data_IF_568117250151
#
_entry.id   IF_568117250151
#
_cell.length_a   1.000
_cell.length_b   1.000
_cell.length_c   1.000
_cell.angle_alpha   90.00
_cell.angle_beta   90.00
_cell.angle_gamma   90.00
#
_symmetry.space_group_name_H-M   'P 1'
#
loop_
_entity.id
_entity.type
_entity.pdbx_description
1 polymer ?
#
# COMPACT_ATOMS: atom_id res chain seq x y z
N UNK A 1 38.69 -18.67 45.60
CA UNK A 1 37.99 -19.59 45.95
C UNK A 1 37.98 -20.85 44.73
N UNK A 2 37.64 -22.28 45.44
CA UNK A 2 37.99 -23.39 44.41
C UNK A 2 36.45 -23.73 44.32
N UNK A 3 36.26 -23.99 42.92
CA UNK A 3 34.98 -24.40 42.06
C UNK A 3 33.77 -24.76 43.22
N UNK A 4 32.74 -23.67 43.20
CA UNK A 4 31.25 -24.47 43.27
C UNK A 4 31.07 -25.00 42.26
N UNK A 5 30.90 -26.60 42.12
CA UNK A 5 30.63 -27.75 41.04
C UNK A 5 29.45 -27.21 40.99
N UNK A 6 28.97 -26.26 39.94
CA UNK A 6 27.72 -25.77 38.92
C UNK A 6 27.76 -27.25 38.30
N UNK A 7 26.26 -27.97 39.33
CA UNK A 7 26.22 -29.17 38.57
C UNK A 7 25.59 -28.95 37.33
N UNK A 8 26.00 -28.70 36.56
CA UNK A 8 25.46 -28.41 34.84
C UNK A 8 24.50 -29.24 34.23
N UNK A 9 24.35 -30.51 34.70
CA UNK A 9 23.07 -31.37 35.07
C UNK A 9 21.99 -30.78 35.34
N UNK A 10 21.67 -30.73 36.23
CA UNK A 10 20.32 -29.70 37.12
C UNK A 10 19.79 -28.42 36.45
N UNK A 11 20.77 -27.38 35.82
CA UNK A 11 20.34 -26.40 35.09
C UNK A 11 20.22 -26.90 33.57
N UNK A 12 20.62 -28.18 33.48
CA UNK A 12 20.38 -28.20 31.63
C UNK A 12 19.16 -29.08 31.73
N UNK A 13 18.20 -29.54 33.15
CA UNK A 13 17.47 -30.31 33.21
C UNK A 13 15.90 -29.41 32.61
N UNK A 14 16.26 -28.26 32.74
CA UNK A 14 14.98 -27.51 32.62
C UNK A 14 14.70 -27.35 30.99
N UNK A 15 16.17 -27.33 30.26
CA UNK A 15 16.13 -27.16 28.81
C UNK A 15 15.91 -27.81 27.65
N UNK A 16 15.95 -29.42 27.95
CA UNK A 16 15.74 -30.74 27.22
C UNK A 16 14.70 -30.69 27.10
N UNK A 17 13.70 -30.38 28.06
CA UNK A 17 11.88 -30.60 27.57
C UNK A 17 11.42 -29.24 26.70
N UNK A 18 11.92 -28.62 26.39
CA UNK A 18 11.65 -27.52 25.10
C UNK A 18 10.97 -28.49 24.09
N UNK A 19 10.45 -29.33 24.02
CA UNK A 19 10.36 -30.48 22.20
C UNK A 19 8.89 -29.91 22.32
N UNK A 20 8.24 -28.99 23.02
CA UNK A 20 6.63 -28.74 22.47
C UNK A 20 6.54 -27.15 21.92
N UNK A 21 7.00 -26.63 20.74
CA UNK A 21 5.94 -25.67 20.51
C UNK A 21 5.28 -25.74 19.37
N UNK A 22 3.97 -25.83 20.44
CA UNK A 22 2.14 -26.04 19.71
C UNK A 22 2.51 -23.93 18.92
N UNK A 23 2.06 -24.23 17.76
CA UNK A 23 1.72 -22.93 16.63
C UNK A 23 -0.50 -22.59 17.10
N UNK A 24 0.14 -21.71 17.55
CA UNK A 24 -1.83 -21.21 18.16
C UNK A 24 -2.32 -20.66 16.95
N UNK A 25 -1.85 -20.10 16.18
CA UNK A 25 -2.86 -19.23 15.20
C UNK A 25 -1.83 -18.30 14.04
N UNK A 26 -2.58 -18.68 13.26
CA UNK A 26 -1.99 -17.63 11.84
C UNK A 26 -2.92 -16.62 11.92
N UNK A 27 -1.98 -15.28 12.31
CA UNK A 27 -3.09 -14.20 12.36
C UNK A 27 -3.19 -13.11 11.25
N UNK A 28 -2.21 -13.10 10.94
CA UNK A 28 -2.74 -12.43 9.37
C UNK A 28 -1.99 -13.56 8.09
N UNK A 29 -2.54 -12.82 7.03
CA UNK A 29 -1.67 -13.61 5.36
C UNK A 29 -2.42 -12.59 4.14
N UNK A 30 -1.56 -11.92 3.54
CA UNK A 30 -1.68 -10.82 2.47
C UNK A 30 -1.46 -12.02 1.10
N UNK A 31 -1.75 -12.57 0.49
CA UNK A 31 -1.74 -13.27 -0.82
C UNK A 31 -1.52 -12.83 -1.94
N UNK A 32 -2.40 -11.70 -1.95
CA UNK A 32 -2.33 -10.99 -3.60
C UNK A 32 -1.74 -9.58 -3.36
N UNK A 33 -0.42 -9.48 -2.61
CA UNK A 33 0.41 -8.38 -3.44
C UNK A 33 1.49 -9.43 -4.50
N UNK A 34 0.61 -8.37 -5.57
CA UNK A 34 1.80 -8.82 -6.92
C UNK A 34 2.44 -7.90 -6.72
N UNK A 35 3.63 -7.36 -6.39
CA UNK A 35 4.53 -8.52 -6.59
C UNK A 35 5.78 -8.98 -5.58
N UNK A 36 5.08 -10.20 -5.21
CA UNK A 36 6.69 -11.26 -4.20
C UNK A 36 7.11 -10.97 -2.94
N UNK A 37 6.25 -10.78 -1.79
CA UNK A 37 5.70 -10.46 -0.88
C UNK A 37 4.64 -11.08 0.08
N UNK A 38 4.78 -11.96 0.89
CA UNK A 38 3.76 -12.46 1.73
C UNK A 38 3.87 -12.49 3.28
N UNK A 39 3.74 -11.08 3.75
CA UNK A 39 3.69 -11.60 5.48
C UNK A 39 2.93 -12.80 6.05
N UNK A 40 3.17 -13.24 7.21
CA UNK A 40 2.82 -14.20 7.46
C UNK A 40 2.79 -13.59 9.19
N UNK A 41 1.61 -13.10 9.67
CA UNK A 41 2.24 -12.94 11.30
C UNK A 41 1.53 -14.55 11.74
N UNK A 42 2.42 -15.26 12.57
CA UNK A 42 2.29 -16.46 13.63
C UNK A 42 2.11 -15.61 15.01
N UNK A 43 1.27 -16.88 15.76
CA UNK A 43 1.06 -16.96 16.94
C UNK A 43 1.57 -18.24 17.67
N UNK A 44 3.04 -18.20 17.89
CA UNK A 44 3.55 -19.26 18.70
C UNK A 44 3.32 -19.57 20.07
N UNK A 45 2.67 -20.91 20.37
CA UNK A 45 2.98 -21.24 21.86
C UNK A 45 3.86 -22.11 22.21
N UNK A 46 4.96 -21.45 23.14
CA UNK A 46 5.74 -22.01 23.28
C UNK A 46 5.79 -22.53 24.84
N UNK A 47 5.68 -23.88 25.23
CA UNK A 47 5.68 -24.66 25.87
C UNK A 47 6.81 -25.04 26.89
N UNK A 48 7.22 -24.28 28.22
CA UNK A 48 7.93 -24.16 29.38
C UNK A 48 8.05 -25.23 30.48
N UNK A 49 8.51 -26.24 29.88
CA UNK A 49 7.72 -27.83 31.28
C UNK A 49 8.76 -27.55 32.35
N UNK A 50 9.71 -26.84 32.34
CA UNK A 50 10.97 -26.07 33.58
C UNK A 50 9.42 -25.30 34.73
N UNK A 51 9.83 -25.59 36.16
CA UNK A 51 9.10 -24.82 36.79
C UNK A 51 10.15 -23.64 37.09
N UNK A 52 11.14 -23.57 36.43
CA UNK A 52 11.46 -22.40 36.59
C UNK A 52 11.11 -21.29 35.20
N UNK A 53 11.19 -19.79 35.70
CA UNK A 53 11.26 -18.79 34.60
C UNK A 53 12.73 -18.84 33.62
N UNK A 54 12.34 -18.88 32.03
CA UNK A 54 14.01 -19.08 31.55
C UNK A 54 13.96 -17.79 30.84
N UNK A 55 15.07 -16.89 30.79
CA UNK A 55 14.96 -15.49 30.40
C UNK A 55 16.16 -16.17 28.75
N UNK A 56 15.47 -16.09 27.96
CA UNK A 56 16.13 -16.66 26.92
C UNK A 56 16.57 -15.57 25.77
N UNK A 57 16.41 -13.99 26.00
CA UNK A 57 16.60 -13.03 25.43
C UNK A 57 15.96 -12.75 23.42
N UNK A 58 16.40 -12.75 22.39
CA UNK A 58 16.45 -13.00 21.29
C UNK A 58 16.26 -14.65 20.87
N UNK A 59 15.40 -14.83 20.46
CA UNK A 59 14.91 -16.47 19.69
C UNK A 59 15.17 -16.25 18.58
N UNK A 60 15.92 -16.23 17.15
CA UNK A 60 15.34 -16.70 15.89
C UNK A 60 14.87 -17.78 15.36
N UNK A 61 14.03 -17.94 14.46
CA UNK A 61 13.38 -18.67 13.83
C UNK A 61 13.13 -18.61 12.34
N UNK A 62 13.27 -20.02 11.85
CA UNK A 62 13.46 -20.20 10.13
C UNK A 62 11.58 -20.72 10.25
N UNK A 63 11.49 -20.31 8.82
CA UNK A 63 9.94 -20.58 8.54
C UNK A 63 10.33 -21.79 7.41
N UNK A 64 9.66 -22.62 6.91
CA UNK A 64 9.81 -23.53 5.69
C UNK A 64 8.33 -23.91 5.25
N UNK A 65 8.42 -24.56 3.83
CA UNK A 65 7.02 -24.46 3.49
C UNK A 65 7.60 -26.39 3.08
N UNK A 66 6.69 -27.21 3.71
CA UNK A 66 6.68 -28.63 3.51
C UNK A 66 8.00 -29.69 4.15
N UNK A 67 8.76 -28.66 5.14
CA UNK A 67 10.18 -29.37 5.55
C UNK A 67 10.54 -28.80 6.65
N UNK A 68 12.29 -28.57 7.52
CA UNK A 68 12.21 -28.03 8.36
C UNK A 68 13.99 -27.54 7.62
N UNK A 69 14.35 -27.33 6.76
CA UNK A 69 15.53 -27.72 5.72
C UNK A 69 15.45 -26.76 5.21
N UNK A 70 17.05 -26.09 5.04
CA UNK A 70 16.79 -24.30 3.95
C UNK A 70 16.67 -24.65 2.96
N UNK A 71 16.69 -25.43 1.87
CA UNK A 71 15.83 -25.94 0.67
C UNK A 71 14.33 -25.39 0.24
N UNK A 72 13.67 -25.69 2.14
CA UNK A 72 12.63 -25.53 2.35
C UNK A 72 11.74 -24.29 2.67
N UNK A 73 13.00 -23.79 3.10
CA UNK A 73 12.74 -22.26 4.06
C UNK A 73 11.88 -21.32 3.15
N UNK A 74 11.56 -20.64 3.83
CA UNK A 74 10.84 -19.65 2.80
C UNK A 74 10.65 -17.89 3.62
N UNK A 75 11.17 -18.03 4.91
CA UNK A 75 11.36 -17.00 5.65
C UNK A 75 12.05 -16.99 6.79
N UNK A 76 12.23 -16.31 7.33
CA UNK A 76 12.99 -16.03 9.07
C UNK A 76 11.97 -15.05 9.71
N UNK A 77 11.86 -15.30 11.15
CA UNK A 77 11.46 -13.92 12.47
C UNK A 77 12.22 -14.38 13.18
N UNK A 78 11.83 -13.32 14.39
CA UNK A 78 12.75 -13.19 15.49
C UNK A 78 11.38 -12.75 16.47
N UNK A 79 11.74 -13.20 18.04
CA UNK A 79 11.20 -13.29 19.19
C UNK A 79 11.95 -12.25 19.91
N UNK A 80 11.69 -11.40 20.62
CA UNK A 80 12.91 -10.46 21.44
C UNK A 80 12.33 -10.90 22.62
N UNK A 81 13.40 -10.35 23.29
CA UNK A 81 13.25 -10.41 25.35
C UNK A 81 12.42 -11.51 25.51
N UNK A 82 12.40 -12.96 24.80
CA UNK A 82 11.36 -13.56 25.17
C UNK A 82 11.99 -14.17 26.57
N UNK A 83 11.18 -14.26 27.38
CA UNK A 83 10.49 -14.61 28.82
C UNK A 83 9.61 -15.95 28.61
N UNK A 84 10.23 -17.17 28.82
CA UNK A 84 9.10 -17.96 29.23
C UNK A 84 8.81 -18.22 31.03
N UNK A 85 7.51 -18.23 31.18
CA UNK A 85 7.19 -18.47 32.56
C UNK A 85 6.79 -19.66 32.47
N UNK A 86 6.66 -21.11 33.63
CA UNK A 86 6.00 -22.18 33.86
C UNK A 86 5.23 -22.24 33.03
N UNK A 87 4.74 -23.06 31.89
CA UNK A 87 3.84 -23.79 31.27
C UNK A 87 3.61 -23.12 29.74
N UNK A 88 2.78 -22.71 29.15
CA UNK A 88 2.46 -22.03 27.80
C UNK A 88 2.61 -20.26 27.82
N UNK A 89 3.23 -19.97 27.27
CA UNK A 89 3.85 -18.66 26.65
C UNK A 89 3.55 -18.49 25.32
N UNK A 90 2.21 -17.70 24.98
CA UNK A 90 1.94 -17.47 23.78
C UNK A 90 2.68 -16.15 23.41
N UNK A 91 3.60 -16.02 22.68
CA UNK A 91 4.35 -15.33 21.67
C UNK A 91 4.19 -14.92 20.55
N UNK A 92 3.79 -13.68 20.21
CA UNK A 92 3.54 -12.79 18.54
C UNK A 92 4.57 -13.15 18.41
N UNK A 93 4.58 -13.58 16.64
CA UNK A 93 6.06 -13.68 15.75
C UNK A 93 6.07 -13.41 14.07
N UNK A 94 6.44 -12.09 13.78
CA UNK A 94 6.28 -11.64 12.64
C UNK A 94 6.76 -12.62 11.55
N UNK A 95 6.30 -13.22 10.85
CA UNK A 95 7.12 -14.02 9.66
C UNK A 95 7.46 -12.86 8.30
N UNK A 96 8.61 -12.32 8.02
CA UNK A 96 9.09 -11.93 7.09
C UNK A 96 9.90 -13.23 5.96
N UNK A 97 9.20 -13.35 4.91
CA UNK A 97 8.79 -14.14 3.55
C UNK A 97 10.14 -13.69 2.56
N UNK A 98 10.77 -14.74 2.18
CA UNK A 98 11.54 -13.94 0.98
C UNK A 98 11.67 -14.90 -0.28
N UNK A 99 11.47 -13.84 -1.03
CA UNK A 99 11.38 -14.57 -2.55
C UNK A 99 12.34 -14.87 -3.27
N UNK A 100 13.41 -14.71 -2.77
CA UNK A 100 14.57 -15.77 -3.31
C UNK A 100 14.61 -16.69 -3.07
N UNK A 101 13.58 -17.18 -1.94
CA UNK A 101 13.83 -18.70 -1.54
C UNK A 101 12.88 -19.43 -2.38
N UNK A 102 13.06 -20.74 -3.09
CA UNK A 102 12.61 -21.50 -3.82
C UNK A 102 10.79 -21.50 -3.46
N UNK A 103 10.94 -21.76 -2.48
CA UNK A 103 9.54 -22.06 -1.41
C UNK A 103 9.05 -21.27 -1.10
N UNK A 104 8.93 -19.93 -1.41
CA UNK A 104 8.25 -18.79 -0.89
C UNK A 104 7.28 -18.64 -2.15
N UNK A 105 7.38 -18.70 -3.23
CA UNK A 105 6.43 -18.50 -4.81
C UNK A 105 5.47 -19.90 -4.35
N UNK A 106 6.12 -20.87 -4.42
CA UNK A 106 5.22 -22.31 -4.12
C UNK A 106 4.02 -21.69 -2.90
N UNK A 107 4.90 -21.80 -1.77
CA UNK A 107 3.60 -21.56 -0.34
C UNK A 107 2.52 -20.40 -0.44
N UNK A 108 3.21 -18.86 -1.46
CA UNK A 108 2.35 -17.97 -1.68
C UNK A 108 1.27 -18.65 -2.40
N UNK A 109 1.72 -19.46 -3.62
CA UNK A 109 0.53 -19.60 -4.39
C UNK A 109 -0.35 -21.10 -3.57
N UNK A 110 -0.01 -22.00 -2.74
CA UNK A 110 -0.69 -23.07 -1.63
C UNK A 110 -2.03 -22.43 -1.43
N UNK A 111 -1.45 -20.95 -0.54
CA UNK A 111 -1.95 -20.19 0.41
C UNK A 111 -3.54 -20.28 -0.33
N UNK A 112 -3.23 -19.69 -1.68
CA UNK A 112 -4.46 -19.11 -2.02
C UNK A 112 -5.67 -20.45 -2.62
N UNK A 113 -4.89 -21.70 -2.71
CA UNK A 113 -5.38 -22.69 -3.61
C UNK A 113 -6.18 -23.61 -2.64
N UNK A 114 -4.64 -23.74 -1.32
CA UNK A 114 -4.68 -25.25 -0.74
C UNK A 114 -5.09 -25.19 1.04
N UNK A 115 -4.88 -25.85 1.98
CA UNK A 115 -4.55 -25.40 2.95
C UNK A 115 -3.08 -25.73 3.21
N UNK A 116 -1.98 -24.77 3.18
CA UNK A 116 -0.39 -25.65 2.89
C UNK A 116 -0.24 -25.83 4.32
N UNK A 117 0.81 -26.86 4.61
CA UNK A 117 1.75 -26.88 6.01
C UNK A 117 2.62 -25.62 6.12
N UNK A 118 3.12 -24.96 7.09
CA UNK A 118 4.21 -23.84 7.35
C UNK A 118 4.85 -24.70 8.88
N UNK A 119 6.62 -25.00 8.43
CA UNK A 119 7.01 -25.10 9.59
C UNK A 119 7.58 -23.96 10.10
N UNK A 120 8.26 -24.07 11.24
CA UNK A 120 8.74 -23.28 12.40
C UNK A 120 10.01 -24.43 13.13
N UNK A 121 10.92 -23.52 12.75
CA UNK A 121 12.15 -24.11 13.74
C UNK A 121 13.06 -23.08 14.41
N UNK A 122 13.23 -23.23 15.36
CA UNK A 122 14.51 -22.81 15.99
C UNK A 122 15.84 -21.98 15.26
N UNK A 123 16.07 -20.97 14.31
CA UNK A 123 17.53 -20.94 14.05
C UNK A 123 18.98 -21.03 15.31
N UNK A 124 19.53 -22.61 15.32
CA UNK A 124 20.33 -22.52 16.70
C UNK A 124 21.64 -21.64 16.70
N UNK A 125 21.92 -20.80 15.53
CA UNK A 125 22.95 -20.01 15.41
C UNK A 125 22.55 -18.70 16.05
N UNK A 126 21.52 -17.96 16.04
CA UNK A 126 20.97 -16.65 16.22
C UNK A 126 20.37 -16.61 17.33
N UNK A 127 21.20 -17.90 18.64
CA UNK A 127 20.76 -17.10 19.96
C UNK A 127 22.31 -16.26 20.29
N UNK A 128 21.75 -15.38 21.42
CA UNK A 128 23.11 -14.79 22.10
C UNK A 128 23.32 -15.82 23.49
N UNK A 129 23.00 -17.04 23.77
CA UNK A 129 23.03 -17.79 24.98
C UNK A 129 23.27 -19.38 24.28
N UNK A 130 24.73 -19.64 23.86
CA UNK A 130 25.23 -20.74 23.00
C UNK A 130 24.71 -22.43 24.24
N UNK A 131 24.76 -21.80 25.36
CA UNK A 131 24.24 -23.29 26.14
C UNK A 131 22.68 -23.38 25.86
N UNK A 132 21.65 -22.74 25.31
CA UNK A 132 20.17 -23.28 25.19
C UNK A 132 20.34 -23.75 23.68
N UNK A 133 21.66 -23.35 22.87
CA UNK A 133 21.63 -23.81 21.53
C UNK A 133 20.93 -25.35 21.05
N UNK A 134 21.52 -26.35 21.84
CA UNK A 134 20.99 -28.00 21.59
C UNK A 134 19.55 -27.91 22.11
N UNK A 135 18.74 -27.29 23.39
CA UNK A 135 17.33 -27.61 23.50
C UNK A 135 16.59 -26.47 22.32
N UNK A 136 17.03 -25.87 21.76
CA UNK A 136 16.59 -24.54 20.63
C UNK A 136 16.68 -25.35 19.80
N UNK A 137 17.40 -26.00 18.95
CA UNK A 137 17.93 -27.18 17.98
C UNK A 137 16.69 -27.77 17.90
N UNK A 138 16.29 -28.59 18.93
CA UNK A 138 14.80 -29.28 18.57
C UNK A 138 13.75 -28.61 18.70
N UNK A 139 13.41 -27.46 18.30
CA UNK A 139 12.59 -26.25 19.00
C UNK A 139 12.07 -26.81 16.86
N UNK A 140 10.88 -27.68 16.86
CA UNK A 140 10.35 -27.51 15.90
C UNK A 140 8.70 -27.24 15.78
N UNK A 141 7.76 -26.94 14.81
CA UNK A 141 6.56 -26.55 14.70
C UNK A 141 6.10 -27.04 13.71
N UNK A 142 5.03 -27.42 13.04
CA UNK A 142 3.94 -26.86 11.63
C UNK A 142 2.85 -26.82 12.06
N UNK A 143 2.21 -25.87 10.96
CA UNK A 143 0.99 -25.34 11.23
C UNK A 143 0.21 -25.78 9.68
N UNK A 144 -0.90 -26.66 9.22
CA UNK A 144 -1.49 -26.61 8.76
C UNK A 144 -2.75 -25.11 8.37
N UNK A 145 -2.03 -24.11 7.59
CA UNK A 145 -2.87 -22.88 6.99
C UNK A 145 -4.45 -23.11 6.71
N UNK A 146 -5.11 -23.15 7.26
CA UNK A 146 -6.54 -23.35 6.73
C UNK A 146 -6.68 -22.14 5.69
N UNK A 147 -7.25 -22.95 4.40
CA UNK A 147 -7.43 -21.37 3.33
C UNK A 147 -8.41 -20.67 3.44
N UNK A 148 -9.29 -20.25 4.34
CA UNK A 148 -10.18 -19.39 4.91
C UNK A 148 -9.13 -18.21 6.37
N UNK A 149 -8.19 -18.67 6.36
CA UNK A 149 -7.13 -17.28 7.48
C UNK A 149 -6.79 -16.85 6.05
N UNK A 150 -7.05 -16.41 5.42
CA UNK A 150 -6.71 -15.38 4.80
C UNK A 150 -7.54 -14.28 5.11
N UNK A 151 -7.38 -13.05 4.90
CA UNK A 151 -7.68 -11.70 5.15
C UNK A 151 -8.76 -11.32 3.93
N UNK A 152 -9.69 -10.85 3.57
CA UNK A 152 -10.74 -10.92 2.64
C UNK A 152 -9.96 -10.26 1.96
N UNK A 153 -10.25 -10.73 0.62
CA UNK A 153 -9.60 -10.39 -0.78
C UNK A 153 -10.79 -9.45 -1.16
N UNK A 154 -10.15 -8.27 -1.11
CA UNK A 154 -9.30 -7.53 -1.04
C UNK A 154 -8.75 -7.18 0.08
N UNK A 155 -7.74 -7.22 1.10
CA UNK A 155 -7.41 -6.70 2.32
C UNK A 155 -7.92 -5.15 2.35
N UNK A 156 -8.55 -4.62 3.05
CA UNK A 156 -8.75 -3.83 3.51
C UNK A 156 -7.92 -2.60 3.27
N UNK A 157 -8.32 -1.74 2.38
CA UNK A 157 -7.53 -0.46 2.08
C UNK A 157 -6.65 0.28 2.72
N UNK A 158 -5.13 0.09 2.59
CA UNK A 158 -3.88 0.65 3.52
C UNK A 158 -4.41 2.41 3.74
N UNK A 159 -5.09 2.95 2.61
CA UNK A 159 -5.31 4.15 2.40
C UNK A 159 -7.19 4.53 2.17
N UNK A 160 -7.55 5.76 2.01
CA UNK A 160 -8.90 5.58 2.11
C UNK A 160 -8.84 6.38 0.11
N UNK A 161 -10.23 6.02 -0.80
CA UNK A 161 -9.80 6.01 -2.03
C UNK A 161 -10.43 7.43 -2.68
N UNK A 162 -10.19 8.30 -2.02
CA UNK A 162 -10.10 10.04 -1.97
C UNK A 162 -8.87 10.66 -1.55
N UNK A 163 -7.88 10.95 -2.52
CA UNK A 163 -6.66 11.95 -1.92
C UNK A 163 -6.89 13.25 -2.67
N UNK A 164 -6.13 14.15 -1.92
CA UNK A 164 -6.64 15.54 -2.40
C UNK A 164 -5.63 15.98 -2.18
N UNK A 165 -5.14 16.87 -3.46
CA UNK A 165 -3.61 17.59 -3.37
C UNK A 165 -4.07 19.20 -3.80
N UNK A 166 -3.09 19.70 -2.73
CA UNK A 166 -3.16 20.93 -3.06
C UNK A 166 -1.29 21.92 -3.15
N UNK A 167 -1.69 22.78 -4.48
CA UNK A 167 -0.26 23.34 -5.02
C UNK A 167 0.04 24.85 -3.98
N UNK A 168 1.16 24.32 -3.62
CA UNK A 168 1.73 25.30 -2.44
C UNK A 168 2.42 26.71 -3.18
N UNK A 169 1.98 27.63 -2.73
CA UNK A 169 3.06 29.49 -3.50
C UNK A 169 4.33 28.59 -3.60
N UNK A 170 4.94 27.61 -2.96
CA UNK A 170 6.63 28.07 -2.80
C UNK A 170 6.78 26.71 -4.13
N UNK A 171 5.32 26.23 -4.68
CA UNK A 171 5.48 24.41 -5.36
C UNK A 171 6.49 25.57 -7.11
N UNK A 172 6.32 26.28 -7.19
CA UNK A 172 7.19 26.82 -8.72
C UNK A 172 8.22 26.57 -8.05
N UNK A 173 8.91 26.80 -7.33
CA UNK A 173 10.50 26.98 -6.70
C UNK A 173 10.86 25.84 -6.42
N UNK A 174 10.31 24.92 -5.48
CA UNK A 174 10.77 23.74 -5.06
C UNK A 174 10.15 22.54 -5.49
N UNK A 175 9.51 22.70 -6.54
CA UNK A 175 8.49 21.33 -6.79
C UNK A 175 7.40 20.73 -5.75
N UNK A 176 7.32 21.36 -4.28
CA UNK A 176 6.73 20.40 -3.57
C UNK A 176 5.07 20.79 -3.46
N UNK A 177 4.31 19.40 -3.22
CA UNK A 177 3.09 19.90 -3.16
C UNK A 177 2.74 18.93 -2.05
N UNK A 178 1.36 19.91 -1.08
CA UNK A 178 0.87 19.21 -0.09
C UNK A 178 -0.35 18.30 -0.62
N UNK A 179 -0.03 16.77 -0.01
CA UNK A 179 -1.27 15.78 -0.52
C UNK A 179 -1.91 15.08 0.90
N UNK A 180 -3.15 14.96 0.67
CA UNK A 180 -3.53 14.75 1.89
C UNK A 180 -5.12 13.69 1.76
N UNK A 181 -4.41 12.72 2.83
CA UNK A 181 -5.61 10.93 2.50
C UNK A 181 -5.97 10.74 3.70
N UNK A 182 -6.89 9.88 3.87
CA UNK A 182 -6.89 8.77 5.41
C UNK A 182 -6.47 7.39 4.81
N UNK A 183 -5.43 7.46 5.57
CA UNK A 183 -4.73 6.00 6.10
C UNK A 183 -5.00 5.43 7.12
N UNK A 184 -5.14 3.84 7.01
CA UNK A 184 -6.18 3.18 7.68
C UNK A 184 -4.76 1.80 8.13
N UNK A 185 -5.35 1.72 9.36
CA UNK A 185 -3.99 0.42 9.54
C UNK A 185 -4.74 -1.02 9.63
N UNK A 186 -3.83 -1.32 8.60
CA UNK A 186 -4.65 -3.00 8.05
C UNK A 186 -3.95 -3.65 8.92
N UNK A 187 -2.90 -3.59 10.13
CA UNK A 187 -2.43 -4.82 10.53
C UNK A 187 -3.13 -4.41 11.90
N UNK A 188 -3.32 -5.76 12.28
CA UNK A 188 -3.28 -6.41 13.58
C UNK A 188 -2.48 -6.10 14.80
N UNK A 189 -1.42 -4.73 14.85
CA UNK A 189 -0.55 -4.12 15.16
C UNK A 189 -0.35 -2.57 15.32
N UNK A 190 0.15 -2.29 16.34
CA UNK A 190 0.52 -0.73 15.85
C UNK A 190 2.18 -0.80 15.01
N UNK A 191 1.88 0.19 13.67
CA UNK A 191 2.89 0.36 12.72
C UNK A 191 3.38 1.55 12.45
N UNK A 192 4.51 1.86 12.76
CA UNK A 192 5.10 3.18 12.08
C UNK A 192 5.60 3.41 10.56
N UNK A 193 5.28 3.63 9.62
CA UNK A 193 6.26 4.16 8.81
C UNK A 193 7.01 5.45 9.42
N UNK A 194 8.55 5.36 8.72
CA UNK A 194 9.82 5.87 9.33
C UNK A 194 10.08 6.36 7.81
N UNK A 195 9.67 6.38 6.96
CA UNK A 195 10.14 6.58 5.03
C UNK A 195 9.81 5.75 4.16
N UNK A 196 10.68 6.72 2.96
CA UNK A 196 9.96 5.39 2.18
C UNK A 196 11.50 4.20 2.09
N UNK A 197 11.10 3.18 1.10
CA UNK A 197 11.93 1.89 0.91
C UNK A 197 12.80 2.51 -0.04
N UNK A 198 14.08 1.78 -0.26
CA UNK A 198 14.74 2.32 -0.89
C UNK A 198 15.12 0.72 -2.13
N UNK A 199 16.13 0.53 -2.86
CA UNK A 199 16.53 -0.68 -3.31
C UNK A 199 17.35 -1.13 -2.38
N UNK A 200 18.17 -0.38 -1.45
CA UNK A 200 18.79 -0.97 -0.32
C UNK A 200 18.16 -1.52 0.65
N UNK A 201 17.11 -1.06 0.68
CA UNK A 201 16.06 -1.96 1.84
C UNK A 201 15.09 -3.27 1.27
N UNK A 202 14.92 -3.26 0.07
CA UNK A 202 14.59 -3.93 -0.79
C UNK A 202 14.45 -3.82 -2.18
N UNK A 203 15.00 -5.18 -2.96
CA UNK A 203 14.98 -5.03 -4.84
C UNK A 203 13.46 -4.60 -5.36
N UNK A 204 12.51 -4.93 -4.39
CA UNK A 204 11.25 -4.40 -5.25
C UNK A 204 10.88 -3.32 -4.79
N UNK A 205 11.40 -1.93 -4.39
CA UNK A 205 11.35 -0.83 -3.99
C UNK A 205 10.74 -0.17 -4.82
N UNK A 206 9.96 0.44 -5.33
CA UNK A 206 9.32 1.80 -5.95
C UNK A 206 10.32 2.99 -5.41
N UNK A 207 11.61 2.80 -5.90
CA UNK A 207 12.66 4.21 -5.32
C UNK A 207 12.91 5.12 -6.45
N UNK A 208 12.43 6.60 -6.27
CA UNK A 208 11.33 6.42 -4.50
C UNK A 208 9.76 6.08 -5.34
N UNK A 209 9.45 5.83 -4.65
CA UNK A 209 7.87 5.84 -4.47
C UNK A 209 6.89 6.57 -5.32
N UNK A 210 5.84 6.83 -5.68
CA UNK A 210 5.67 7.98 -6.57
C UNK A 210 3.75 7.75 -6.96
N UNK A 211 3.21 8.82 -7.78
CA UNK A 211 1.58 8.67 -8.10
C UNK A 211 1.84 9.02 -9.34
N UNK A 212 1.04 7.81 -9.95
CA UNK A 212 0.59 8.15 -11.71
C UNK A 212 -0.63 8.80 -11.75
N UNK A 213 -0.90 10.18 -12.52
CA UNK A 213 -2.17 10.30 -12.76
C UNK A 213 -2.47 10.36 -13.96
N UNK A 214 -3.74 10.13 -15.02
CA UNK A 214 -4.19 9.69 -15.96
C UNK A 214 -4.78 11.46 -16.18
N UNK A 215 -4.63 12.34 -17.54
CA UNK A 215 -5.55 12.96 -17.98
C UNK A 215 -6.57 12.01 -18.78
N UNK A 216 -7.54 13.21 -19.04
CA UNK A 216 -8.54 12.69 -20.34
C UNK A 216 -7.60 12.51 -21.91
N UNK A 217 -7.86 11.29 -22.54
CA UNK A 217 -6.84 11.50 -23.89
C UNK A 217 -6.16 10.11 -23.40
N UNK A 218 -5.57 9.46 -22.47
CA UNK A 218 -4.93 8.54 -22.12
C UNK A 218 -3.60 9.00 -21.70
N UNK A 219 -3.17 9.89 -22.07
CA UNK A 219 -1.77 10.07 -21.65
C UNK A 219 -1.83 10.10 -19.59
N UNK A 220 -0.89 8.69 -19.40
CA UNK A 220 -0.22 9.12 -17.64
C UNK A 220 0.53 9.45 -17.84
N UNK A 221 1.18 10.24 -16.39
CA UNK A 221 2.10 10.90 -16.01
C UNK A 221 2.36 10.14 -14.28
N UNK A 222 3.69 9.87 -13.93
CA UNK A 222 4.22 10.05 -12.51
C UNK A 222 4.36 11.07 -12.50
N UNK A 223 3.61 11.90 -11.83
CA UNK A 223 3.98 13.57 -11.39
C UNK A 223 4.76 13.35 -10.29
N UNK A 224 4.35 13.18 -9.28
CA UNK A 224 4.37 13.42 -7.71
C UNK A 224 5.59 12.01 -7.22
N UNK A 225 6.66 12.49 -6.42
CA UNK A 225 7.10 10.94 -5.86
C UNK A 225 6.87 11.45 -4.27
N UNK A 226 7.10 10.54 -3.59
CA UNK A 226 7.66 10.44 -1.58
C UNK A 226 8.40 11.82 -1.48
N UNK A 227 8.60 12.28 -0.44
CA UNK A 227 9.61 12.52 0.54
C UNK A 227 9.85 11.60 1.25
N UNK A 228 11.37 11.88 2.20
CA UNK A 228 11.46 11.11 2.93
C UNK A 228 11.25 11.72 4.13
N UNK A 229 10.62 12.70 4.08
CA UNK A 229 9.99 13.17 5.64
C UNK A 229 8.63 12.73 5.74
N UNK A 230 7.99 11.59 4.87
CA UNK A 230 6.80 11.05 5.79
C UNK A 230 6.79 10.36 6.26
N UNK A 231 6.34 10.35 7.40
CA UNK A 231 6.03 9.30 8.88
C UNK A 231 4.91 9.66 9.36
N UNK A 232 4.47 8.45 9.55
CA UNK A 232 3.35 8.66 10.87
C UNK A 232 3.30 7.18 11.71
N UNK A 233 2.36 7.21 12.39
CA UNK A 233 2.19 6.03 13.17
C UNK A 233 0.77 5.19 13.48
N UNK A 234 -0.06 4.59 13.22
CA UNK A 234 -1.21 4.25 13.35
C UNK A 234 -1.51 2.70 14.42
N UNK A 235 -2.84 2.70 15.18
CA UNK A 235 -2.73 2.01 16.44
C UNK A 235 -3.91 0.86 15.91
N UNK A 236 -3.44 -0.36 16.35
CA UNK A 236 -4.39 -1.40 15.92
C UNK A 236 -6.01 -0.70 15.37
N UNK A 237 -6.37 -1.02 14.34
CA UNK A 237 -7.78 -0.39 13.87
C UNK A 237 -8.04 0.89 13.78
N UNK A 238 -6.87 1.92 13.60
CA UNK A 238 -6.71 3.24 13.78
C UNK A 238 -7.09 3.61 12.21
N UNK A 239 -7.99 4.61 11.97
CA UNK A 239 -7.54 5.31 10.63
C UNK A 239 -7.53 6.83 11.15
N UNK A 240 -6.64 7.73 10.49
CA UNK A 240 -6.01 8.77 10.61
C UNK A 240 -6.04 9.35 9.00
N UNK A 241 -6.44 10.65 9.11
CA UNK A 241 -6.29 12.27 8.05
C UNK A 241 -4.90 12.34 8.39
N UNK A 242 -4.17 12.40 7.14
CA UNK A 242 -2.69 12.24 6.97
C UNK A 242 -2.48 13.76 6.07
N UNK A 243 -1.32 15.05 5.97
CA UNK A 243 -1.24 15.62 5.29
C UNK A 243 0.17 15.31 5.05
N UNK A 244 0.89 15.30 3.72
CA UNK A 244 2.47 15.07 3.57
C UNK A 244 2.51 16.00 2.38
N UNK A 245 4.08 15.75 2.39
CA UNK A 245 4.45 16.69 0.89
C UNK A 245 4.80 14.97 0.08
N UNK A 246 4.75 15.64 -1.61
CA UNK A 246 5.61 15.30 -2.17
C UNK A 246 6.11 16.17 -3.01
N UNK A 247 7.06 15.67 -3.92
CA UNK A 247 8.15 16.35 -4.85
C UNK A 247 7.22 16.35 -6.19
N UNK A 248 7.20 17.22 -7.02
CA UNK A 248 6.74 17.12 -8.46
C UNK A 248 8.37 16.72 -9.02
N UNK A 249 8.16 15.95 -10.04
CA UNK A 249 8.85 15.12 -10.94
C UNK A 249 8.94 15.69 -12.25
N UNK A 250 10.31 15.73 -13.17
CA UNK A 250 9.93 15.85 -14.83
C UNK A 250 10.33 14.90 -15.06
N UNK A 251 9.15 14.33 -16.29
CA UNK A 251 9.01 12.89 -16.75
C UNK A 251 9.00 13.34 -18.36
N UNK A 252 9.52 12.76 -19.18
CA UNK A 252 9.13 12.26 -20.16
C UNK A 252 9.47 13.54 -21.16
N UNK A 253 9.04 14.19 -22.71
CA UNK A 253 9.27 14.85 -23.43
C UNK A 253 8.64 16.55 -22.97
N UNK A 254 9.11 17.47 -23.00
CA UNK A 254 8.45 18.87 -22.56
C UNK A 254 6.70 18.86 -23.57
N UNK A 255 7.08 18.42 -25.11
CA UNK A 255 5.68 18.42 -25.55
C UNK A 255 4.16 17.63 -24.57
N UNK A 256 4.69 16.40 -24.61
CA UNK A 256 3.78 15.18 -24.07
C UNK A 256 3.45 15.90 -22.69
N UNK A 257 4.44 16.68 -21.84
CA UNK A 257 4.17 17.41 -20.57
C UNK A 257 2.94 18.74 -20.86
N UNK A 258 3.40 19.11 -22.06
CA UNK A 258 2.45 20.84 -22.05
C UNK A 258 0.64 20.08 -22.74
N UNK A 259 0.72 18.94 -23.32
CA UNK A 259 -0.25 18.31 -23.68
C UNK A 259 -0.84 18.07 -22.37
N UNK A 260 -0.71 16.94 -21.32
CA UNK A 260 -0.94 16.97 -20.24
C UNK A 260 -1.31 17.97 -19.69
N UNK A 261 -0.94 18.94 -19.40
CA UNK A 261 -0.97 19.90 -18.48
C UNK A 261 -2.21 20.57 -19.32
N UNK A 262 -2.14 20.69 -20.38
CA UNK A 262 -3.59 21.08 -21.12
C UNK A 262 -5.38 20.53 -20.74
N UNK A 263 -4.90 19.30 -20.71
CA UNK A 263 -6.12 18.31 -20.41
C UNK A 263 -6.37 17.89 -19.44
N UNK A 264 -5.12 17.79 -18.11
CA UNK A 264 -5.45 17.60 -16.82
C UNK A 264 -6.30 18.97 -16.16
N UNK A 265 -5.98 20.03 -16.39
CA UNK A 265 -6.14 21.76 -15.72
C UNK A 265 -7.56 21.29 -15.87
N UNK A 266 -8.17 21.69 -17.23
CA UNK A 266 -9.55 21.77 -17.13
C UNK A 266 -10.36 20.78 -16.91
N UNK A 267 -9.27 19.55 -16.56
CA UNK A 267 -10.22 17.99 -16.43
C UNK A 267 -10.33 18.72 -14.54
N UNK A 268 -9.33 19.11 -14.02
CA UNK A 268 -9.55 19.38 -12.80
C UNK A 268 -10.39 20.42 -12.25
N UNK A 269 -10.24 21.22 -12.70
CA UNK A 269 -11.31 22.06 -12.46
C UNK A 269 -13.15 22.22 -12.59
N UNK A 270 -12.81 20.93 -13.35
CA UNK A 270 -14.60 20.34 -13.63
C UNK A 270 -15.14 19.78 -12.27
N UNK A 271 -14.14 18.60 -11.57
CA UNK A 271 -14.10 18.41 -9.99
C UNK A 271 -13.02 17.32 -10.07
N UNK A 272 -13.59 16.33 -9.08
CA UNK A 272 -12.65 15.59 -8.87
C UNK A 272 -12.28 14.01 -9.79
N UNK A 273 -11.13 13.45 -9.73
CA UNK A 273 -10.74 12.63 -11.27
C UNK A 273 -10.46 11.38 -11.09
N UNK A 274 -11.02 10.62 -10.91
CA UNK A 274 -10.94 9.13 -11.04
C UNK A 274 -9.75 8.53 -11.96
N UNK A 275 -8.36 8.49 -11.34
CA UNK A 275 -7.55 8.27 -12.20
C UNK A 275 -6.26 8.81 -11.72
N UNK A 276 -6.28 8.55 -10.11
CA UNK A 276 -4.83 8.54 -9.65
C UNK A 276 -4.43 7.29 -9.12
N UNK A 277 -3.26 6.70 -9.43
CA UNK A 277 -2.55 5.59 -9.31
C UNK A 277 -1.39 5.96 -7.68
N UNK A 278 -1.54 5.11 -6.89
CA UNK A 278 -0.23 5.18 -5.96
C UNK A 278 0.65 3.72 -6.09
N UNK A 279 1.39 4.23 -6.19
CA UNK A 279 2.81 2.93 -6.57
C UNK A 279 3.67 3.82 -5.12
N UNK A 280 3.42 2.88 -4.02
CA UNK A 280 3.83 3.35 -2.53
C UNK A 280 4.51 2.13 -1.95
N UNK A 281 5.69 2.15 -1.33
CA UNK A 281 5.75 0.73 -0.39
C UNK A 281 7.22 1.62 0.61
N UNK A 282 6.41 1.88 1.69
CA UNK A 282 7.34 2.26 3.09
C UNK A 282 8.04 1.46 3.79
N UNK A 283 9.11 2.11 4.27
CA UNK A 283 9.68 1.23 5.32
C UNK A 283 8.64 1.59 6.69
N UNK A 284 8.29 0.52 6.71
CA UNK A 284 7.45 0.47 8.27
C UNK A 284 8.13 -0.78 9.51
N UNK A 285 8.20 0.10 10.43
CA UNK A 285 8.40 -1.11 11.76
C UNK A 285 7.33 -1.30 12.61
N UNK A 286 7.54 -2.23 13.69
CA UNK A 286 6.45 -2.77 14.61
C UNK A 286 6.69 -2.58 15.56
N UNK A 287 6.38 -2.15 16.60
CA UNK A 287 7.17 -2.30 18.38
C UNK A 287 7.39 -3.23 18.58
N UNK A 288 8.91 -3.29 19.01
CA UNK A 288 9.27 -5.10 19.57
C UNK A 288 9.38 -6.02 18.52
N UNK A 289 10.03 -5.33 16.95
CA UNK A 289 10.40 -5.83 15.97
C UNK A 289 11.63 -4.82 15.52
N UNK A 290 13.09 -5.51 15.04
CA UNK A 290 13.96 -4.81 14.93
C UNK A 290 13.90 -5.15 13.06
N UNK A 291 13.23 -5.36 12.80
CA UNK A 291 13.49 -5.87 11.60
C UNK A 291 12.62 -4.87 10.65
N UNK A 292 12.98 -4.14 9.81
CA UNK A 292 11.72 -2.88 8.92
C UNK A 292 11.12 -4.13 8.19
N UNK A 293 9.87 -3.67 7.65
CA UNK A 293 8.60 -4.31 6.97
C UNK A 293 8.59 -3.05 5.90
N UNK A 294 8.00 -3.88 4.29
CA UNK A 294 8.19 -3.05 3.42
C UNK A 294 6.99 -3.40 2.22
N UNK A 295 5.72 -2.65 2.98
CA UNK A 295 4.54 -3.07 2.69
C UNK A 295 4.55 -2.75 1.21
N UNK A 296 4.16 -2.91 -0.06
CA UNK A 296 3.51 -2.52 -1.26
C UNK A 296 2.20 -1.80 -1.31
N UNK A 297 1.98 -1.20 -0.86
CA UNK A 297 0.79 -0.28 -0.75
C UNK A 297 0.75 0.40 -1.99
N UNK A 298 0.20 -0.43 -2.77
CA UNK A 298 -0.19 -0.01 -4.49
C UNK A 298 -1.37 -0.32 -4.58
N UNK A 299 -2.02 0.89 -5.02
CA UNK A 299 -3.69 1.14 -5.34
C UNK A 299 -4.16 -0.15 -6.14
N UNK A 300 -3.61 -0.16 -7.36
CA UNK A 300 -4.14 -1.85 -7.64
C UNK A 300 -3.98 -2.89 -7.25
N UNK A 301 -3.48 -3.18 -6.06
CA UNK A 301 -3.37 -3.79 -5.04
C UNK A 301 -5.11 -3.83 -4.63
N UNK A 302 -5.73 -2.40 -3.44
CA UNK A 302 -6.76 -2.47 -3.42
C UNK A 302 -7.61 -2.04 -3.59
N UNK A 303 -7.62 -1.68 -4.69
CA UNK A 303 -9.01 -1.07 -5.60
C UNK A 303 -8.88 -1.66 -7.08
N UNK A 304 -8.96 -3.47 -7.11
CA UNK A 304 -9.56 -3.73 -8.59
C UNK A 304 -10.36 -3.40 -8.79
N UNK A 305 -11.22 -3.64 -8.55
CA UNK A 305 -12.70 -2.69 -9.26
C UNK A 305 -12.44 -1.57 -10.41
N UNK A 306 -11.20 -1.17 -9.75
CA UNK A 306 -11.49 0.37 -10.65
C UNK A 306 -10.00 0.07 -11.47
N UNK A 307 -9.52 -0.74 -11.44
CA UNK A 307 -8.12 -0.81 -11.82
C UNK A 307 -6.77 -0.35 -11.50
N UNK A 308 -7.21 -0.43 -10.24
CA UNK A 308 -6.55 0.79 -9.14
C UNK A 308 -7.06 2.15 -8.70
N UNK A 309 -7.49 2.71 -9.56
CA UNK A 309 -7.72 4.11 -10.14
C UNK A 309 -8.76 4.54 -8.83
N UNK A 310 -7.92 5.67 -8.23
CA UNK A 310 -8.52 6.21 -7.25
C UNK A 310 -8.63 7.72 -7.77
N UNK A 311 -9.63 8.32 -6.58
CA UNK A 311 -10.29 9.91 -6.80
C UNK A 311 -8.89 10.83 -6.20
N UNK A 312 -9.05 11.52 -7.12
CA UNK A 312 -7.92 13.18 -7.14
C UNK A 312 -8.85 13.66 -6.96
N UNK A 313 -9.24 14.28 -5.74
CA UNK A 313 -9.75 15.62 -5.46
C UNK A 313 -8.48 16.77 -5.31
N UNK A 314 -9.21 18.13 -6.20
CA UNK A 314 -8.22 19.33 -6.42
C UNK A 314 -8.65 20.62 -5.81
N UNK A 315 -7.59 20.97 -5.16
CA UNK A 315 -8.32 22.94 -5.40
C UNK A 315 -8.14 24.10 -6.61
N UNK A 316 -8.75 25.20 -5.85
CA UNK A 316 -8.71 25.98 -6.83
C UNK A 316 -6.82 26.48 -7.52
N UNK A 317 -6.06 26.16 -6.89
CA UNK A 317 -4.53 26.32 -6.88
C UNK A 317 -3.99 25.32 -7.20
N UNK A 318 -4.80 24.44 -8.25
CA UNK A 318 -4.07 23.34 -8.86
C UNK A 318 -3.60 23.84 -10.35
N UNK A 319 -3.93 24.57 -10.69
CA UNK A 319 -3.67 25.14 -11.91
C UNK A 319 -2.55 25.63 -12.21
N UNK A 320 -1.58 26.14 -10.74
CA UNK A 320 -0.54 26.58 -10.26
C UNK A 320 0.90 25.21 -10.66
N UNK A 321 0.29 24.26 -10.80
CA UNK A 321 1.66 23.37 -11.08
C UNK A 321 2.00 23.09 -12.22
N UNK A 322 1.19 23.81 -13.15
CA UNK A 322 2.22 24.30 -14.67
C UNK A 322 2.90 25.06 -14.72
N UNK A 323 3.00 26.42 -13.77
CA UNK A 323 4.55 26.94 -14.02
C UNK A 323 5.11 26.16 -13.27
N UNK A 324 5.45 25.44 -11.87
CA UNK A 324 6.61 24.66 -12.14
C UNK A 324 7.34 23.74 -12.88
N UNK A 325 5.87 23.21 -14.12
CA UNK A 325 6.99 22.50 -14.86
C UNK A 325 6.98 23.49 -16.24
N UNK A 326 6.73 24.73 -16.12
CA UNK A 326 6.87 25.70 -17.15
C UNK A 326 8.60 25.85 -17.13
N UNK A 327 8.86 26.16 -15.94
CA UNK A 327 10.03 26.96 -15.66
C UNK A 327 11.15 25.25 -15.57
N UNK A 328 10.78 24.44 -15.00
CA UNK A 328 11.40 22.74 -15.14
C UNK A 328 11.84 22.41 -16.81
N UNK A 329 10.88 22.77 -17.52
CA UNK A 329 11.68 22.52 -18.97
C UNK A 329 11.78 23.59 -19.85
N UNK A 330 11.93 24.76 -18.85
CA UNK A 330 12.27 25.99 -19.58
C UNK A 330 11.70 26.95 -20.91
N UNK A 331 10.41 26.18 -20.53
CA UNK A 331 9.04 26.80 -21.31
C UNK A 331 8.64 27.99 -21.10
N UNK A 332 8.64 28.95 -22.38
CA UNK A 332 7.95 30.08 -22.43
C UNK A 332 6.88 30.34 -23.37
N UNK A 333 5.34 30.14 -22.96
CA UNK A 333 3.96 29.97 -23.22
C UNK A 333 3.99 31.17 -24.91
N UNK A 334 3.68 30.58 -25.72
CA UNK A 334 3.69 31.52 -26.68
C UNK A 334 2.35 32.27 -26.91
N UNK A 335 2.46 33.93 -26.64
CA UNK A 335 1.21 34.57 -26.28
C UNK A 335 0.42 34.13 -27.11
N UNK A 336 -0.96 34.02 -26.54
CA UNK A 336 -1.80 33.60 -27.67
C UNK A 336 -2.44 35.03 -27.91
N UNK A 337 -2.13 35.46 -29.01
CA UNK A 337 -2.53 37.08 -29.83
C UNK A 337 -4.23 36.62 -29.67
N UNK A 338 -4.52 37.77 -29.16
CA UNK A 338 -6.57 37.48 -28.93
C UNK A 338 -6.71 37.97 -30.25
N UNK A 339 -7.49 36.85 -30.51
CA UNK A 339 -8.50 37.06 -32.01
C UNK A 339 -9.20 38.35 -32.07
N UNK A 340 -8.85 39.22 -32.60
CA UNK A 340 -9.81 40.62 -32.67
C UNK A 340 -10.92 40.08 -32.47
N UNK A 341 -11.67 41.30 -31.75
CA UNK A 341 -12.85 40.92 -31.29
C UNK A 341 -13.78 40.85 -32.64
N UNK A 342 -14.87 39.73 -32.79
CA UNK A 342 -15.28 39.57 -33.43
C UNK A 342 -16.11 41.01 -34.07
N UNK A 343 -15.89 41.55 -35.69
CA UNK A 343 -16.22 42.71 -35.82
C UNK A 343 -18.10 43.36 -35.23
N UNK A 344 -17.95 44.19 -34.57
CA UNK A 344 -19.78 44.05 -33.51
C UNK A 344 -20.65 43.93 -35.35
N UNK A 345 -21.45 43.23 -35.06
CA UNK A 345 -22.69 43.53 -35.83
C UNK A 345 -22.93 44.55 -36.31
N UNK A 346 -23.09 44.51 -37.24
CA UNK A 346 -23.57 46.09 -38.20
C UNK A 346 -24.64 46.00 -37.60
N UNK A 347 -25.43 46.88 -36.88
CA UNK A 347 -26.87 46.96 -37.02
C UNK A 347 -27.25 47.84 -37.79
N UNK A 348 -27.94 46.63 -38.81
CA UNK A 348 -28.74 47.39 -40.07
C UNK A 348 -30.12 48.22 -39.44
N UNK A 349 -30.30 49.53 -40.06
CA UNK A 349 -31.36 50.40 -40.09
C UNK A 349 -32.60 49.36 -39.97
N UNK A 350 -33.39 49.25 -38.67
CA UNK A 350 -34.75 48.78 -38.74
C UNK A 350 -35.49 48.52 -39.90
N UNK A 351 -36.16 47.71 -40.14
CA UNK A 351 -37.02 48.21 -41.42
C UNK A 351 -38.61 48.04 -41.21
N UNK A 352 -39.22 48.36 -41.45
CA UNK A 352 -40.57 48.94 -41.14
C UNK A 352 -41.41 48.34 -41.51
N UNK A 353 -42.09 48.09 -40.67
CA UNK A 353 -43.01 46.76 -40.26
C UNK A 353 -44.29 47.08 -40.86
N UNK A 354 -44.68 46.13 -42.40
CA UNK A 354 -45.63 46.14 -43.10
C UNK A 354 -46.68 45.45 -42.26
N UNK A 355 -47.62 46.00 -41.97
CA UNK A 355 -48.78 45.07 -41.57
C UNK A 355 -49.30 44.30 -42.43
N UNK A 356 -49.61 43.16 -41.96
CA UNK A 356 -50.50 41.85 -43.15
C UNK A 356 -51.80 42.53 -42.77
N UNK A 357 -52.48 42.20 -44.64
CA UNK A 357 -53.77 42.37 -45.23
C UNK A 357 -54.21 40.76 -44.40
N UNK A 358 -55.81 40.82 -44.64
CA UNK A 358 -56.29 39.44 -44.27
C UNK A 358 -56.03 39.09 -45.21
N UNK A 359 -55.94 37.83 -44.83
CA UNK A 359 -56.78 36.68 -45.73
C UNK A 359 -57.87 35.88 -46.06
N UNK A 360 -58.62 35.41 -47.15
CA UNK A 360 -60.05 34.96 -47.35
C UNK A 360 -60.50 33.57 -46.66
N UNK A 361 -61.26 33.43 -45.90
CA UNK A 361 -61.08 32.17 -45.35
C UNK A 361 -62.05 31.34 -46.56
N UNK A 362 -61.55 29.86 -46.47
CA UNK A 362 -61.82 28.95 -47.31
C UNK A 362 -62.50 27.86 -46.01
N UNK A 363 -64.07 27.04 -46.96
CA UNK A 363 -64.20 26.11 -45.94
C UNK A 363 -64.22 25.10 -45.91
N UNK A 364 -63.98 24.59 -44.72
CA UNK A 364 -63.58 23.26 -44.66
C UNK A 364 -64.99 22.03 -44.55
N UNK A 365 -65.66 20.96 -45.76
CA UNK A 365 -66.33 20.34 -45.52
C UNK A 365 -65.83 19.20 -45.06
N UNK A 366 -66.32 18.51 -43.78
CA UNK A 366 -66.03 17.50 -43.56
C UNK A 366 -65.99 15.97 -44.25
N UNK A 367 -65.11 14.96 -44.21
CA UNK A 367 -66.00 13.76 -44.49
C UNK A 367 -67.18 12.66 -43.83
N UNK A 368 -67.57 11.88 -44.38
CA UNK A 368 -68.40 10.90 -43.69
C UNK A 368 -67.85 9.98 -42.89
N UNK A 369 -68.84 9.76 -41.82
CA UNK A 369 -68.88 8.92 -40.56
C UNK A 369 -68.59 7.34 -41.30
N UNK A 370 -67.66 6.51 -41.11
CA UNK A 370 -68.07 5.08 -41.22
C UNK A 370 -68.82 4.27 -39.75
N UNK A 371 -69.49 3.49 -39.82
CA UNK A 371 -69.91 2.86 -39.20
C UNK A 371 -69.39 1.51 -38.28
N UNK A 372 -69.41 1.82 -36.98
CA UNK A 372 -68.74 0.67 -36.00
C UNK A 372 -69.03 -0.56 -36.23
N UNK A 373 -68.26 -1.49 -35.97
CA UNK A 373 -68.69 -3.21 -36.04
C UNK A 373 -67.60 -3.40 -34.84
#
# INVERSE_FOLDING_TARGET
IKGIPLNVKTTMAGLQGLKDIKFLSVIDLYPNYKALFTFVTTVVNIHNPSQLTLNIGTMGMEAGYKGYAAENRIGYTEIFNLRLVPGDNIVPSLLGQSFTAASAGPFGTDLTLLSPTMTLWANSSATSNPALNAGLSTLQTSVVLPQNLIVPIPPPPAYGDVWTIKVLPTTINDGIVEMTAVFNNAFLYEFSVTGDATKANSDFAFDPSFLTIGAPGGSTFDFAQFTDDFQYTLKTGESKTITFKMKLQRVGLQANMIKFLDSIIPAAAAGPMNTLLVWYMPKATIPGYPIGIFPDLNSGIYYPNTAGKITLQTGPDFALIKDWYYKEYAYTPVPVVPVAPAPEPVVSPATPSVAPSPIPSSEVIPPPIAPAA
#
